data_IF_909364479210
#
_entry.id   IF_909364479210
#
_cell.length_a   1.000
_cell.length_b   1.000
_cell.length_c   1.000
_cell.angle_alpha   90.00
_cell.angle_beta   90.00
_cell.angle_gamma   90.00
#
_symmetry.space_group_name_H-M   'P 1'
#
loop_
_entity.id
_entity.type
_entity.pdbx_description
1 polymer ?
#
# COMPACT_ATOMS: atom_id res chain seq x y z
N UNK A 1 -21.71 -18.65 15.90
CA UNK A 1 -20.85 -17.89 15.43
C UNK A 1 -19.39 -19.06 15.46
N UNK A 2 -19.30 -19.51 14.28
CA UNK A 2 -18.12 -20.16 14.63
C UNK A 2 -16.80 -19.20 14.76
N UNK A 3 -15.53 -20.39 14.64
CA UNK A 3 -14.32 -19.38 15.65
C UNK A 3 -13.63 -18.74 14.30
N UNK A 4 -14.03 -19.41 12.82
CA UNK A 4 -13.47 -18.81 11.79
C UNK A 4 -14.24 -17.67 11.29
N UNK A 5 -15.35 -17.48 11.32
CA UNK A 5 -16.10 -16.05 10.96
C UNK A 5 -16.34 -15.17 12.68
N UNK A 6 -15.61 -15.58 13.50
CA UNK A 6 -15.13 -14.79 14.67
C UNK A 6 -13.59 -13.76 14.28
N UNK A 7 -12.83 -14.54 13.85
CA UNK A 7 -11.71 -14.81 13.43
C UNK A 7 -11.59 -13.52 12.53
N UNK A 8 -12.53 -13.53 11.43
CA UNK A 8 -12.86 -12.86 10.10
C UNK A 8 -13.09 -11.14 10.68
N UNK A 9 -14.47 -11.45 11.49
CA UNK A 9 -14.82 -10.13 12.27
C UNK A 9 -13.92 -9.14 12.73
N UNK A 10 -13.08 -9.76 13.72
CA UNK A 10 -11.99 -9.49 14.50
C UNK A 10 -10.97 -9.05 13.81
N UNK A 11 -10.36 -9.54 12.34
CA UNK A 11 -9.54 -8.98 11.52
C UNK A 11 -10.02 -7.94 10.66
N UNK A 12 -11.54 -8.03 10.20
CA UNK A 12 -12.10 -6.83 9.92
C UNK A 12 -12.02 -5.65 10.50
N UNK A 13 -12.67 -5.75 12.12
CA UNK A 13 -12.47 -4.37 12.70
C UNK A 13 -11.05 -4.16 13.34
N UNK A 14 -10.20 -4.89 13.42
CA UNK A 14 -8.86 -4.83 13.78
C UNK A 14 -8.45 -3.59 12.48
N UNK A 15 -8.46 -4.17 10.97
CA UNK A 15 -8.28 -4.05 10.07
C UNK A 15 -8.61 -2.11 9.90
N UNK A 16 -9.96 -1.98 10.22
CA UNK A 16 -10.88 -0.74 9.64
C UNK A 16 -10.15 0.18 10.87
N UNK A 17 -10.06 -0.06 12.09
CA UNK A 17 -9.51 0.78 13.38
C UNK A 17 -7.81 0.90 12.54
N UNK A 18 -7.00 0.28 12.45
CA UNK A 18 -6.14 0.97 11.63
C UNK A 18 -6.30 0.99 10.41
N UNK A 19 -6.94 1.24 9.80
CA UNK A 19 -7.52 1.82 8.47
C UNK A 19 -6.50 0.60 7.29
N UNK A 20 -6.24 -0.38 7.60
CA UNK A 20 -5.79 -1.34 6.68
C UNK A 20 -7.54 -1.91 6.28
N UNK A 21 -7.28 -1.72 5.02
CA UNK A 21 -8.38 -2.26 4.04
C UNK A 21 -8.31 -3.37 3.40
N UNK A 22 -8.90 -4.77 3.11
CA UNK A 22 -9.04 -5.34 1.95
C UNK A 22 -8.91 -4.62 0.37
N UNK A 23 -7.92 -5.01 -0.16
CA UNK A 23 -7.58 -4.46 -1.47
C UNK A 23 -7.40 -5.60 -2.57
N UNK A 24 -7.92 -5.63 -3.14
CA UNK A 24 -8.05 -6.43 -4.50
C UNK A 24 -7.11 -5.68 -5.65
N UNK A 25 -6.23 -7.04 -6.47
CA UNK A 25 -5.61 -7.21 -7.12
C UNK A 25 -6.87 -7.05 -8.72
N UNK A 26 -6.17 -6.38 -9.76
CA UNK A 26 -6.94 -6.21 -11.29
C UNK A 26 -7.05 -7.67 -11.49
N UNK A 27 -8.25 -8.15 -11.69
CA UNK A 27 -8.45 -9.67 -12.35
C UNK A 27 -7.52 -10.20 -13.28
N UNK A 28 -7.07 -9.60 -14.43
CA UNK A 28 -5.99 -9.44 -15.31
C UNK A 28 -4.34 -10.04 -14.95
N UNK A 29 -4.26 -9.77 -13.51
CA UNK A 29 -2.95 -10.44 -12.76
C UNK A 29 -3.09 -11.29 -11.87
N UNK A 30 -3.88 -11.92 -11.72
CA UNK A 30 -4.35 -13.06 -10.87
C UNK A 30 -3.39 -14.57 -11.37
N UNK A 31 -2.54 -14.98 -10.60
CA UNK A 31 -1.85 -15.61 -11.09
C UNK A 31 -0.32 -15.40 -11.71
N UNK A 32 -0.59 -14.27 -11.81
CA UNK A 32 0.80 -14.19 -11.90
C UNK A 32 2.11 -13.52 -11.87
N UNK A 33 3.23 -13.34 -12.29
CA UNK A 33 4.66 -13.62 -11.85
C UNK A 33 5.31 -12.37 -11.86
N UNK A 34 5.71 -11.63 -11.14
CA UNK A 34 7.10 -10.80 -11.12
C UNK A 34 8.43 -11.31 -11.59
N UNK A 35 9.31 -10.94 -12.81
CA UNK A 35 10.51 -11.55 -12.92
C UNK A 35 11.76 -10.15 -13.02
N UNK A 36 12.48 -10.05 -12.47
CA UNK A 36 13.49 -9.45 -11.96
C UNK A 36 14.44 -10.02 -13.19
N UNK A 37 14.85 -9.28 -13.87
CA UNK A 37 15.71 -9.67 -15.46
C UNK A 37 17.32 -8.58 -14.61
N UNK A 38 18.31 -9.59 -14.55
CA UNK A 38 19.35 -8.47 -14.08
C UNK A 38 20.12 -8.36 -15.39
N UNK A 39 21.02 -7.02 -15.16
CA UNK A 39 21.48 -6.45 -16.16
C UNK A 39 22.30 -6.75 -16.38
N UNK A 40 23.15 -7.79 -15.57
CA UNK A 40 24.45 -8.73 -16.08
C UNK A 40 24.14 -10.25 -16.18
N UNK A 41 24.72 -10.16 -17.40
CA UNK A 41 24.67 -11.58 -18.24
C UNK A 41 25.34 -12.45 -16.95
N UNK A 42 24.63 -13.51 -16.88
CA UNK A 42 25.05 -14.99 -16.05
C UNK A 42 24.22 -14.75 -14.67
N UNK A 43 23.75 -13.95 -14.40
CA UNK A 43 22.73 -13.66 -13.13
C UNK A 43 21.72 -14.21 -13.27
N UNK A 44 21.20 -14.63 -12.01
CA UNK A 44 19.97 -15.93 -12.04
C UNK A 44 18.44 -14.25 -11.53
N UNK A 45 17.42 -14.41 -12.43
CA UNK A 45 16.62 -14.23 -12.17
C UNK A 45 15.63 -14.44 -10.99
N UNK A 46 15.63 -13.06 -10.76
CA UNK A 46 14.65 -13.51 -9.39
C UNK A 46 13.43 -13.20 -9.77
N UNK A 47 12.45 -14.40 -9.13
CA UNK A 47 11.19 -14.49 -9.36
C UNK A 47 10.21 -14.27 -8.35
N UNK A 48 8.52 -13.70 -7.92
CA UNK A 48 7.89 -13.74 -7.30
C UNK A 48 6.34 -13.59 -8.00
N UNK A 49 5.78 -14.41 -7.25
CA UNK A 49 4.13 -14.24 -7.58
C UNK A 49 3.30 -12.61 -7.56
N UNK A 50 2.84 -12.54 -8.15
CA UNK A 50 2.21 -10.83 -8.17
C UNK A 50 1.27 -10.76 -7.36
N UNK A 51 0.86 -11.59 -6.34
CA UNK A 51 0.07 -11.54 -5.64
C UNK A 51 0.95 -11.10 -4.05
N UNK A 52 2.23 -11.47 -3.94
CA UNK A 52 2.80 -11.77 -2.99
C UNK A 52 3.06 -10.29 -3.35
N UNK A 53 3.25 -9.84 -4.28
CA UNK A 53 4.45 -8.41 -4.95
C UNK A 53 3.58 -7.20 -3.95
N UNK A 54 2.34 -7.55 -4.90
CA UNK A 54 0.57 -6.50 -4.50
C UNK A 54 0.35 -6.73 -3.23
N UNK A 55 0.51 -7.50 -2.40
CA UNK A 55 0.51 -7.12 -1.12
C UNK A 55 1.34 -6.71 -0.05
N UNK A 56 2.77 -6.33 -0.60
CA UNK A 56 3.78 -5.85 -0.21
C UNK A 56 3.66 -4.01 -0.39
N UNK A 57 2.93 -3.89 -1.76
CA UNK A 57 2.53 -2.80 -2.06
C UNK A 57 1.22 -2.06 -1.17
N UNK A 58 0.52 -2.86 -1.53
CA UNK A 58 -0.73 -2.27 -0.14
C UNK A 58 -0.13 -2.21 1.27
N UNK A 59 0.43 -3.32 1.44
CA UNK A 59 1.22 -2.63 3.26
C UNK A 59 2.28 -1.48 3.54
N UNK A 60 3.08 -0.73 2.20
CA UNK A 60 3.59 0.09 2.21
C UNK A 60 2.33 1.43 2.42
N UNK A 61 1.55 1.25 1.32
CA UNK A 61 0.04 2.62 1.39
C UNK A 61 -0.39 2.27 3.04
N UNK A 62 -0.47 1.10 3.70
CA UNK A 62 -1.07 1.58 4.85
C UNK A 62 -0.23 1.99 5.46
N UNK A 63 1.12 1.62 5.69
CA UNK A 63 1.82 2.21 6.52
C UNK A 63 2.03 3.46 6.31
N UNK A 64 2.27 4.55 5.08
CA UNK A 64 2.12 5.67 4.85
C UNK A 64 0.85 6.76 5.46
N UNK A 65 -0.53 5.77 5.24
CA UNK A 65 -1.79 6.02 5.71
C UNK A 65 -1.36 6.70 7.50
N UNK A 66 -0.94 5.64 8.15
CA UNK A 66 -0.73 5.44 9.36
C UNK A 66 0.08 6.39 9.88
N UNK A 67 1.64 6.61 9.06
CA UNK A 67 2.31 7.77 9.32
C UNK A 67 1.52 9.31 9.26
N UNK A 68 0.58 9.00 8.44
CA UNK A 68 -0.21 10.66 8.54
C UNK A 68 -1.52 10.63 9.37
N UNK A 69 -2.00 9.73 9.72
CA UNK A 69 -3.23 9.90 10.81
C UNK A 69 -1.97 10.13 12.14
N UNK A 70 -0.87 9.22 12.19
CA UNK A 70 0.08 10.23 13.52
C UNK A 70 0.54 11.48 13.64
N UNK A 71 0.96 11.72 12.51
CA UNK A 71 1.40 13.46 12.13
C UNK A 71 0.29 14.37 12.26
N UNK A 72 -0.83 13.98 11.90
CA UNK A 72 -2.18 14.99 12.02
C UNK A 72 -2.36 15.31 13.43
N UNK A 73 -2.29 13.82 14.45
CA UNK A 73 -2.36 13.66 16.24
C UNK A 73 -1.27 14.46 16.80
N UNK A 74 0.07 14.59 16.10
CA UNK A 74 1.03 14.80 17.18
C UNK A 74 0.52 16.20 17.61
N UNK A 75 1.02 16.02 18.96
CA UNK A 75 0.69 17.95 19.66
C UNK A 75 1.99 18.67 19.98
N UNK A 76 2.97 17.84 19.39
CA UNK A 76 4.37 19.04 19.59
C UNK A 76 4.79 18.96 18.20
N UNK A 77 3.75 18.59 16.85
CA UNK A 77 4.56 19.64 15.81
C UNK A 77 3.58 20.95 15.56
N UNK A 78 3.93 21.89 15.10
CA UNK A 78 3.71 23.34 14.58
C UNK A 78 2.65 22.51 13.59
N UNK A 79 1.61 23.49 12.75
CA UNK A 79 1.04 23.39 11.67
C UNK A 79 1.66 23.62 10.34
N UNK A 80 3.02 24.29 10.53
CA UNK A 80 3.37 24.36 9.21
C UNK A 80 4.67 23.41 8.90
N UNK A 81 4.48 22.45 9.99
CA UNK A 81 5.77 21.56 9.97
C UNK A 81 5.06 19.98 9.80
N UNK A 82 3.68 20.18 10.11
CA UNK A 82 2.63 19.02 9.66
C UNK A 82 2.39 19.14 8.16
N UNK A 83 2.42 20.51 7.87
CA UNK A 83 1.99 20.73 6.42
C UNK A 83 3.22 20.16 5.18
N UNK A 84 4.43 20.39 5.90
CA UNK A 84 5.89 19.60 5.03
C UNK A 84 5.58 18.22 4.99
N UNK A 85 5.59 17.89 6.61
CA UNK A 85 5.58 16.14 6.50
C UNK A 85 4.55 15.66 5.41
N UNK A 86 3.28 16.02 5.50
CA UNK A 86 2.10 15.64 4.63
C UNK A 86 2.35 15.71 2.72
N UNK A 87 3.34 16.88 2.65
CA UNK A 87 3.45 17.33 1.38
C UNK A 87 4.40 16.15 1.12
N UNK A 88 5.64 15.59 2.26
CA UNK A 88 6.58 14.73 1.20
C UNK A 88 5.83 13.23 1.50
N UNK A 89 4.73 13.04 1.96
CA UNK A 89 4.40 11.84 1.97
C UNK A 89 3.10 11.64 0.97
N UNK A 90 2.44 12.88 0.30
CA UNK A 90 1.72 12.75 -1.01
C UNK A 90 3.14 12.59 -2.09
N UNK A 91 4.03 13.27 -1.71
CA UNK A 91 5.54 12.50 -2.80
C UNK A 91 5.71 11.42 -2.58
N UNK A 92 5.66 10.36 -1.82
CA UNK A 92 5.71 9.12 -1.86
C UNK A 92 4.49 8.37 -1.85
N UNK A 93 3.50 9.12 -2.35
CA UNK A 93 2.81 8.15 -2.56
C UNK A 93 2.70 8.77 -4.33
N UNK A 94 2.67 9.83 -4.73
CA UNK A 94 3.44 10.06 -6.03
C UNK A 94 4.33 9.19 -6.38
N UNK A 95 5.41 8.67 -6.01
CA UNK A 95 6.41 7.43 -6.56
C UNK A 95 5.77 6.13 -6.86
N UNK A 96 4.89 5.86 -6.24
CA UNK A 96 3.97 4.90 -6.06
C UNK A 96 3.37 4.25 -6.96
N UNK A 97 2.29 5.47 -7.62
CA UNK A 97 1.70 5.38 -8.70
C UNK A 97 2.22 4.91 -9.86
N UNK A 98 3.17 4.44 -10.37
CA UNK A 98 3.59 3.31 -11.42
C UNK A 98 2.69 2.14 -11.24
N UNK A 99 2.54 1.52 -9.66
CA UNK A 99 1.97 0.56 -9.71
C UNK A 99 0.10 0.58 -9.32
N UNK A 100 -0.08 0.93 -9.93
CA UNK A 100 -1.73 1.99 -10.08
C UNK A 100 -2.20 0.74 -10.58
N UNK A 101 -1.52 0.42 -11.52
CA UNK A 101 -1.75 -0.92 -12.44
C UNK A 101 -2.67 -2.12 -12.43
N UNK A 102 -2.07 -2.18 -11.03
CA UNK A 102 -2.13 -3.51 -9.95
C UNK A 102 -3.26 -3.77 -9.16
N UNK A 103 -4.10 -2.37 -8.58
CA UNK A 103 -5.03 -2.20 -7.74
C UNK A 103 -6.62 -2.11 -9.28
N UNK A 104 -7.55 -3.08 -8.18
CA UNK A 104 -8.74 -3.25 -9.18
C UNK A 104 -9.83 -1.87 -8.99
N UNK A 105 -9.95 -1.83 -7.94
CA UNK A 105 -10.63 0.14 -7.60
C UNK A 105 -9.78 1.06 -7.62
N UNK A 106 -10.09 1.96 -8.19
CA UNK A 106 -9.76 3.30 -8.19
C UNK A 106 -9.21 3.69 -6.82
N UNK A 107 -10.51 3.71 -5.97
CA UNK A 107 -10.57 4.49 -4.54
C UNK A 107 -9.11 3.90 -3.87
N UNK A 108 -8.56 2.99 -4.22
CA UNK A 108 -7.62 1.84 -3.38
C UNK A 108 -6.06 2.72 -3.82
N UNK A 109 -6.19 3.26 -5.71
CA UNK A 109 -4.85 3.35 -5.89
C UNK A 109 -3.85 4.43 -5.41
N UNK A 110 -2.65 4.63 -5.47
CA UNK A 110 -1.77 5.71 -5.07
C UNK A 110 -2.28 7.37 -5.43
N UNK A 111 -2.23 8.09 -4.81
CA UNK A 111 -2.65 9.20 -5.47
C UNK A 111 -1.53 10.66 -5.27
N UNK A 112 -0.65 11.34 -5.84
CA UNK A 112 0.12 11.77 -5.93
C UNK A 112 0.10 13.32 -6.03
N UNK A 113 1.11 14.21 -5.84
CA UNK A 113 0.80 16.01 -6.21
C UNK A 113 0.39 15.70 -7.72
N UNK A 114 -0.91 16.23 -7.97
CA UNK A 114 -1.32 16.65 -9.48
C UNK A 114 0.32 17.77 -9.94
N UNK A 115 0.40 17.63 -11.19
CA UNK A 115 1.52 18.48 -11.94
C UNK A 115 0.55 19.77 -12.39
#
# INVERSE_FOLDING_TARGET
MDQDTFRQVLREVLFDELGVRDVDMGDRWNGGELVLIPGREGTQEKRMPLDVFFKKIVMVRDKLRVLEQKINGHKGLSDDEKVQLQQYITGCYGSLTTFNVLFRSKEDQFTGQKK
#
